data_IF_896506494218
#
_entry.id   IF_896506494218
#
_cell.length_a   1.000
_cell.length_b   1.000
_cell.length_c   1.000
_cell.angle_alpha   90.00
_cell.angle_beta   90.00
_cell.angle_gamma   90.00
#
_symmetry.space_group_name_H-M   'P 1'
#
loop_
_entity.id
_entity.type
_entity.pdbx_description
1 polymer ?
#
# COMPACT_ATOMS: atom_id res chain seq x y z
N UNK A 1 3.99 21.93 16.19
CA UNK A 1 5.62 21.88 15.74
C UNK A 1 5.92 20.37 16.48
N UNK A 2 6.84 19.82 15.35
CA UNK A 2 6.99 18.72 15.80
C UNK A 2 8.72 18.68 16.58
N UNK A 3 8.98 18.09 18.05
CA UNK A 3 9.88 17.90 18.89
C UNK A 3 10.86 16.64 17.73
N UNK A 4 12.17 17.14 17.57
CA UNK A 4 13.09 15.75 17.02
C UNK A 4 13.58 15.29 17.79
N UNK A 5 14.09 14.10 17.88
CA UNK A 5 14.73 13.05 18.89
C UNK A 5 15.82 13.51 19.04
N UNK A 6 16.54 14.19 18.55
CA UNK A 6 17.92 14.59 19.08
C UNK A 6 17.69 16.04 19.67
N UNK A 7 16.48 16.59 19.96
CA UNK A 7 15.94 17.47 20.77
C UNK A 7 15.76 17.39 21.73
N UNK A 8 14.77 16.09 21.74
CA UNK A 8 13.94 15.13 22.79
C UNK A 8 14.96 14.84 23.90
N UNK A 9 16.47 14.11 23.01
CA UNK A 9 17.47 14.00 24.55
C UNK A 9 17.55 14.90 24.83
N UNK A 10 18.24 16.27 24.26
CA UNK A 10 19.39 17.19 24.96
C UNK A 10 18.16 17.71 25.61
N UNK A 11 16.78 17.82 25.75
CA UNK A 11 16.03 18.36 27.19
C UNK A 11 15.81 17.35 28.25
N UNK A 12 16.05 16.08 27.97
CA UNK A 12 16.70 15.07 29.21
C UNK A 12 17.44 15.15 30.18
N UNK A 13 18.75 15.04 28.99
CA UNK A 13 20.31 15.67 29.56
C UNK A 13 20.03 16.94 30.27
N UNK A 14 19.42 17.73 30.21
CA UNK A 14 18.87 19.81 30.85
C UNK A 14 17.96 19.15 31.80
N UNK A 15 17.38 18.29 31.93
CA UNK A 15 16.07 18.01 32.93
C UNK A 15 17.05 16.83 34.06
N UNK A 16 18.27 16.49 33.56
CA UNK A 16 19.05 15.56 34.69
C UNK A 16 19.98 16.92 35.53
N UNK A 17 20.01 17.96 34.76
CA UNK A 17 21.11 19.28 35.40
C UNK A 17 22.24 19.43 34.58
N UNK A 18 22.51 18.90 33.36
CA UNK A 18 23.54 19.42 32.61
C UNK A 18 22.71 20.49 31.68
N UNK A 19 23.65 20.72 31.53
CA UNK A 19 24.12 22.75 30.13
C UNK A 19 24.66 22.34 29.14
N UNK A 20 23.81 22.39 28.14
CA UNK A 20 24.51 21.89 26.72
C UNK A 20 25.05 23.25 25.79
N UNK A 21 26.35 22.83 25.06
CA UNK A 21 26.38 23.70 24.18
C UNK A 21 25.62 24.58 23.52
N UNK A 22 25.04 25.84 23.00
CA UNK A 22 24.04 26.26 22.38
C UNK A 22 24.22 25.78 21.02
N UNK A 23 25.45 25.86 20.77
CA UNK A 23 25.75 25.07 19.07
C UNK A 23 24.89 23.83 18.72
N UNK A 24 25.16 23.28 19.47
CA UNK A 24 24.63 21.46 19.58
C UNK A 24 22.56 21.83 19.39
N UNK A 25 21.92 22.60 19.69
CA UNK A 25 20.36 22.89 20.19
C UNK A 25 19.62 24.13 19.50
N UNK A 26 20.35 23.93 18.06
CA UNK A 26 19.63 25.12 16.97
C UNK A 26 18.07 24.97 16.69
N UNK A 27 16.80 25.02 17.39
CA UNK A 27 15.89 24.94 17.22
C UNK A 27 15.02 25.93 17.49
N UNK A 28 13.53 26.34 16.73
CA UNK A 28 12.41 27.15 16.74
C UNK A 28 12.15 27.69 18.24
N UNK A 29 11.89 25.69 18.85
CA UNK A 29 11.40 25.58 20.00
C UNK A 29 12.40 25.74 20.93
N UNK A 30 13.70 25.92 21.21
CA UNK A 30 14.75 26.16 21.90
C UNK A 30 14.71 27.68 22.54
N UNK A 31 14.38 28.62 21.15
CA UNK A 31 13.74 30.07 21.35
C UNK A 31 12.81 30.70 22.41
N UNK A 32 11.66 29.25 21.59
CA UNK A 32 10.43 29.56 22.35
C UNK A 32 10.75 29.26 23.98
N UNK A 33 11.31 28.07 24.60
CA UNK A 33 11.67 27.72 25.69
C UNK A 33 12.75 29.06 26.29
N UNK A 34 13.35 29.46 25.55
CA UNK A 34 14.43 30.49 26.12
C UNK A 34 12.75 31.85 26.54
N UNK A 35 12.24 32.34 25.20
CA UNK A 35 11.15 33.06 25.61
C UNK A 35 10.34 33.28 26.44
N UNK A 36 9.80 31.70 26.74
CA UNK A 36 9.45 31.47 28.06
C UNK A 36 9.30 31.01 29.44
N UNK A 37 10.61 31.65 29.50
CA UNK A 37 11.97 31.39 30.80
C UNK A 37 11.76 30.00 31.28
N UNK A 38 11.95 28.91 30.65
CA UNK A 38 11.79 27.51 31.24
C UNK A 38 13.07 27.28 30.57
N UNK A 39 13.86 28.07 30.16
CA UNK A 39 15.54 27.40 29.33
C UNK A 39 16.23 29.11 30.18
N UNK A 40 17.57 28.59 30.38
CA UNK A 40 18.53 29.80 30.06
C UNK A 40 19.39 29.55 29.19
N UNK A 41 19.90 30.99 28.84
CA UNK A 41 21.30 31.08 27.90
C UNK A 41 22.28 32.02 28.60
N UNK A 42 23.11 31.56 28.16
CA UNK A 42 24.40 31.91 29.04
C UNK A 42 25.64 31.82 28.59
N UNK A 43 26.44 33.07 28.42
CA UNK A 43 27.95 33.18 28.47
C UNK A 43 28.01 33.97 26.97
N UNK A 44 29.20 34.81 26.85
CA UNK A 44 29.79 35.53 26.05
C UNK A 44 29.97 35.52 24.88
N UNK A 45 30.89 34.01 24.76
CA UNK A 45 31.88 33.90 23.29
C UNK A 45 31.66 32.03 23.65
N UNK A 46 31.25 31.18 24.13
CA UNK A 46 30.44 30.05 24.20
C UNK A 46 29.20 29.99 25.03
N UNK A 47 27.87 29.98 24.24
CA UNK A 47 27.05 30.09 24.87
C UNK A 47 26.76 28.80 25.28
N UNK A 48 25.98 28.69 26.58
CA UNK A 48 25.39 27.08 27.26
C UNK A 48 23.83 27.42 27.17
N UNK A 49 23.20 26.16 27.03
CA UNK A 49 21.69 26.38 27.52
C UNK A 49 21.76 25.24 28.55
N UNK A 50 20.45 26.30 29.50
CA UNK A 50 20.36 24.81 30.73
C UNK A 50 19.04 24.54 31.17
N UNK A 51 18.32 24.18 32.01
CA UNK A 51 17.18 24.30 32.01
C UNK A 51 17.00 25.24 33.38
N UNK A 52 15.99 26.05 33.35
CA UNK A 52 15.07 26.55 34.86
C UNK A 52 14.56 26.38 35.74
N UNK A 53 13.39 25.21 35.11
CA UNK A 53 12.37 24.88 35.47
C UNK A 53 11.84 23.50 34.93
N UNK A 54 11.78 22.38 35.76
CA UNK A 54 11.50 21.30 35.17
C UNK A 54 10.28 20.71 34.96
N UNK A 55 9.06 21.40 35.90
CA UNK A 55 8.11 21.46 35.86
C UNK A 55 7.16 22.37 34.88
N UNK A 56 7.62 23.42 34.21
CA UNK A 56 7.32 24.55 33.36
C UNK A 56 7.19 23.95 32.05
N UNK A 57 9.11 23.12 31.87
CA UNK A 57 9.18 22.11 30.83
C UNK A 57 8.26 21.25 30.72
N UNK A 58 8.14 20.05 31.51
CA UNK A 58 6.93 19.15 31.41
C UNK A 58 5.48 19.58 31.23
N UNK A 59 5.21 20.72 31.66
CA UNK A 59 3.77 21.38 31.15
C UNK A 59 3.96 22.32 30.24
N UNK A 60 4.76 22.61 29.38
CA UNK A 60 5.03 22.77 28.22
C UNK A 60 4.98 21.86 27.25
N UNK A 61 5.53 21.23 27.45
CA UNK A 61 5.73 19.86 26.58
C UNK A 61 3.94 19.34 26.53
N UNK A 62 3.61 19.03 27.47
CA UNK A 62 2.05 18.37 27.44
C UNK A 62 1.46 19.20 26.75
N UNK A 63 1.22 20.65 27.49
CA UNK A 63 0.36 21.80 26.96
C UNK A 63 0.37 22.12 24.66
N UNK A 64 1.60 22.20 24.95
CA UNK A 64 1.82 22.57 23.63
C UNK A 64 2.19 21.63 22.34
N UNK A 65 3.06 20.73 22.92
CA UNK A 65 3.14 19.36 21.96
C UNK A 65 2.19 18.36 22.34
N UNK A 66 1.30 18.20 22.83
CA UNK A 66 0.80 16.73 23.79
C UNK A 66 1.81 15.54 23.95
N UNK A 67 2.83 15.90 24.65
CA UNK A 67 4.09 14.94 24.92
C UNK A 67 4.13 14.76 26.96
N UNK A 68 2.85 14.05 26.76
CA UNK A 68 2.98 13.85 28.15
C UNK A 68 4.34 13.38 29.56
N UNK A 69 4.78 12.64 28.86
CA UNK A 69 6.36 11.71 29.11
C UNK A 69 7.11 11.48 27.91
N UNK A 70 8.45 12.80 28.08
CA UNK A 70 9.08 12.57 27.17
C UNK A 70 10.43 11.75 26.98
N UNK A 71 10.46 10.37 27.93
CA UNK A 71 11.05 9.80 28.18
C UNK A 71 10.23 8.95 27.54
N UNK A 72 9.03 8.40 27.39
CA UNK A 72 8.72 7.65 26.55
C UNK A 72 8.33 8.06 25.20
N UNK A 73 8.07 9.41 25.01
CA UNK A 73 8.17 9.65 23.57
C UNK A 73 9.65 9.61 22.88
N UNK A 74 10.64 9.27 23.71
CA UNK A 74 12.32 9.07 23.20
C UNK A 74 12.22 7.22 22.83
N UNK A 75 11.10 6.74 23.31
CA UNK A 75 11.42 5.06 23.59
C UNK A 75 10.87 4.96 22.55
N UNK A 76 9.93 5.61 22.32
CA UNK A 76 8.42 5.42 20.96
C UNK A 76 9.26 5.81 19.31
N UNK A 77 10.04 6.95 19.55
CA UNK A 77 10.69 7.52 18.08
C UNK A 77 11.83 6.64 17.96
N UNK A 78 12.50 5.67 19.18
CA UNK A 78 14.04 4.97 18.79
C UNK A 78 13.67 3.77 18.00
N UNK A 79 12.20 2.73 18.55
CA UNK A 79 11.42 1.93 18.19
C UNK A 79 11.11 2.24 17.28
N UNK A 80 11.63 1.75 15.97
CA UNK A 80 11.02 1.35 14.21
C UNK A 80 10.08 0.76 14.63
N UNK A 81 9.12 0.00 15.15
CA UNK A 81 8.42 -0.83 15.70
C UNK A 81 7.21 -0.70 16.53
N UNK A 82 7.00 0.16 17.17
CA UNK A 82 6.17 0.80 18.02
C UNK A 82 4.73 1.22 16.75
N UNK A 83 3.70 0.80 17.45
CA UNK A 83 2.39 0.87 16.75
C UNK A 83 1.53 2.09 16.68
N UNK A 84 0.48 2.72 15.82
CA UNK A 84 0.00 3.40 16.28
C UNK A 84 -0.93 3.28 17.88
N UNK A 85 -1.59 2.59 18.30
CA UNK A 85 -2.07 2.41 19.31
C UNK A 85 -0.67 2.85 20.41
N UNK A 86 0.52 2.34 20.29
CA UNK A 86 1.34 2.56 21.56
C UNK A 86 1.51 4.23 21.40
N UNK A 87 1.45 4.53 20.10
CA UNK A 87 2.01 6.16 19.92
C UNK A 87 0.46 7.26 20.49
N UNK A 88 -0.49 6.56 20.64
CA UNK A 88 -1.66 7.16 20.81
C UNK A 88 -1.51 7.05 22.36
N UNK A 89 -1.12 6.41 23.44
CA UNK A 89 -1.11 6.27 24.63
C UNK A 89 -0.10 6.96 25.21
N UNK A 90 0.95 7.14 24.52
CA UNK A 90 2.18 8.50 24.74
C UNK A 90 1.83 9.93 23.99
N UNK A 91 0.97 9.95 23.38
CA UNK A 91 0.69 11.39 22.47
C UNK A 91 -0.49 11.57 21.98
N UNK A 92 -1.34 12.08 22.56
CA UNK A 92 -2.48 12.18 22.13
C UNK A 92 -3.13 12.44 20.65
N UNK A 93 -2.11 12.56 19.72
CA UNK A 93 -2.20 12.66 18.37
C UNK A 93 -1.88 11.68 17.74
N UNK A 94 -3.03 10.64 17.23
CA UNK A 94 -2.67 9.30 16.49
C UNK A 94 -1.96 9.24 15.04
N UNK A 95 -1.73 11.09 14.21
CA UNK A 95 -1.74 11.58 13.52
C UNK A 95 0.68 11.72 13.47
N UNK A 96 0.88 11.28 14.78
CA UNK A 96 2.43 11.44 14.89
C UNK A 96 2.84 10.10 14.56
N UNK A 97 2.03 9.10 14.47
CA UNK A 97 3.13 7.56 13.60
C UNK A 97 3.13 7.75 12.64
N UNK A 98 4.54 6.95 12.27
CA UNK A 98 4.96 7.00 10.50
C UNK A 98 4.54 5.72 9.77
N UNK A 99 2.95 4.33 10.88
CA UNK A 99 2.61 3.43 10.53
C UNK A 99 1.56 3.55 10.08
N UNK A 100 1.22 2.84 8.77
CA UNK A 100 0.51 3.11 7.72
C UNK A 100 -1.18 2.38 8.37
N UNK A 101 -2.24 3.30 8.63
CA UNK A 101 -3.38 3.14 9.06
C UNK A 101 -3.86 1.95 8.36
N UNK A 102 -3.97 1.75 7.26
CA UNK A 102 -4.37 0.46 6.05
C UNK A 102 -4.09 -0.06 5.50
N UNK A 103 -3.42 -1.12 5.52
CA UNK A 103 -2.21 -1.93 4.21
C UNK A 103 -3.47 -3.38 3.95
N UNK A 104 -3.04 -3.79 2.64
CA UNK A 104 -3.39 -5.10 2.43
C UNK A 104 -3.96 -5.09 1.58
N UNK A 105 -5.16 -5.96 1.16
CA UNK A 105 -6.02 -6.33 -0.11
C UNK A 105 -6.96 -7.51 -0.22
N UNK A 106 -7.89 -6.97 -0.87
CA UNK A 106 -9.06 -8.11 -0.91
C UNK A 106 -8.55 -9.00 -1.67
N UNK A 107 -9.11 -10.40 -1.29
CA UNK A 107 -9.01 -12.04 -2.15
C UNK A 107 -10.49 -12.59 -1.98
N UNK A 108 -10.46 -13.12 -3.23
CA UNK A 108 -12.00 -14.12 -3.38
C UNK A 108 -11.29 -15.56 -4.28
N UNK A 109 -11.78 -16.56 -3.65
CA UNK A 109 -11.92 -18.25 -4.19
C UNK A 109 -13.25 -18.52 -4.81
N UNK A 110 -13.49 -19.65 -5.72
CA UNK A 110 -14.58 -20.18 -5.80
C UNK A 110 -14.06 -21.78 -5.04
N UNK A 111 -12.62 -22.47 -5.21
CA UNK A 111 -12.35 -23.29 -4.45
C UNK A 111 -11.95 -22.74 -3.01
N UNK A 112 -11.92 -23.78 -2.02
CA UNK A 112 -11.08 -23.90 -1.36
C UNK A 112 -9.48 -23.45 -0.96
N UNK A 113 -8.89 -22.62 -0.44
CA UNK A 113 -7.75 -22.92 -0.82
C UNK A 113 -7.22 -23.21 0.58
N UNK A 114 -6.21 -23.82 1.23
CA UNK A 114 -5.25 -23.91 2.26
C UNK A 114 -4.53 -22.77 2.36
N UNK A 115 -4.18 -21.82 3.20
CA UNK A 115 -3.65 -20.88 3.28
C UNK A 115 -2.77 -20.18 4.45
N UNK A 116 -1.52 -19.72 4.51
CA UNK A 116 -1.32 -19.57 6.33
C UNK A 116 -0.91 -17.68 5.80
N UNK A 117 -1.55 -17.50 7.61
CA UNK A 117 -1.35 -16.32 7.32
C UNK A 117 -0.60 -16.33 9.17
N UNK A 118 0.55 -15.34 9.48
CA UNK A 118 1.06 -15.30 10.94
C UNK A 118 1.16 -16.42 11.15
N UNK A 119 1.74 -17.39 10.25
CA UNK A 119 1.83 -18.75 11.19
C UNK A 119 1.11 -19.30 10.97
N UNK A 120 -0.31 -19.62 10.95
CA UNK A 120 -1.74 -19.70 11.14
C UNK A 120 -2.52 -20.26 10.00
N UNK A 121 -2.31 -21.73 9.70
CA UNK A 121 -3.36 -22.16 8.57
C UNK A 121 -4.51 -21.55 8.86
N UNK A 122 -5.50 -21.60 7.75
CA UNK A 122 -6.43 -21.18 7.47
C UNK A 122 -7.25 -21.53 6.24
N UNK A 123 -8.83 -21.63 5.83
CA UNK A 123 -8.96 -21.61 4.80
C UNK A 123 -9.47 -20.39 3.69
N UNK A 124 -9.27 -19.79 2.77
CA UNK A 124 -10.09 -19.23 1.61
C UNK A 124 -10.98 -19.42 1.02
N UNK A 125 -12.24 -19.48 1.47
CA UNK A 125 -13.37 -19.86 0.43
C UNK A 125 -14.63 -18.93 0.99
N UNK A 126 -14.57 -17.55 1.12
CA UNK A 126 -15.59 -16.66 0.78
C UNK A 126 -17.00 -16.97 0.87
N UNK A 127 -17.92 -16.78 1.39
CA UNK A 127 -18.99 -17.10 0.80
C UNK A 127 -19.63 -15.71 -0.13
N UNK A 128 -20.10 -15.99 -1.15
CA UNK A 128 -20.64 -15.60 -2.20
C UNK A 128 -21.67 -14.09 -1.69
N UNK A 129 -21.10 -12.84 -2.13
CA UNK A 129 -21.47 -11.52 -1.78
C UNK A 129 -20.26 -11.28 -0.50
N UNK A 130 -19.57 -12.03 0.25
CA UNK A 130 -18.08 -11.27 0.86
C UNK A 130 -16.81 -11.78 0.11
N UNK A 131 -15.86 -10.58 0.67
CA UNK A 131 -14.49 -11.38 0.34
C UNK A 131 -13.01 -11.02 1.31
N UNK A 132 -11.92 -11.87 1.79
CA UNK A 132 -11.58 -12.04 2.83
C UNK A 132 -10.45 -10.73 2.14
N UNK A 133 -9.98 -9.79 3.45
CA UNK A 133 -9.62 -8.87 3.55
C UNK A 133 -7.82 -9.76 4.40
N UNK A 134 -7.26 -9.43 3.36
CA UNK A 134 -5.68 -9.80 4.10
C UNK A 134 -4.96 -8.44 4.81
N UNK A 135 -5.15 -7.95 5.66
CA UNK A 135 -4.25 -6.88 6.46
C UNK A 135 -2.57 -7.08 6.71
N UNK A 136 -2.28 -8.35 7.30
CA UNK A 136 -1.02 -8.89 7.64
C UNK A 136 -0.16 -9.65 6.37
N UNK A 137 -0.56 -9.07 5.14
CA UNK A 137 0.11 -9.55 4.37
C UNK A 137 1.35 -9.58 3.93
N UNK A 138 2.12 -8.95 4.58
CA UNK A 138 4.08 -9.72 4.93
C UNK A 138 4.01 -10.93 5.00
N UNK A 139 3.21 -11.97 5.74
CA UNK A 139 3.77 -13.32 6.28
C UNK A 139 2.61 -13.97 5.81
N UNK A 140 1.84 -13.84 4.81
CA UNK A 140 0.37 -14.63 4.15
C UNK A 140 0.79 -15.14 3.07
N UNK A 141 0.90 -16.73 2.86
CA UNK A 141 1.28 -17.48 2.08
C UNK A 141 0.57 -18.38 1.54
N UNK A 142 0.54 -18.72 0.36
CA UNK A 142 -0.50 -19.80 -0.51
C UNK A 142 0.51 -20.48 -0.84
N UNK A 143 0.07 -22.04 -1.71
CA UNK A 143 0.92 -23.33 -2.04
C UNK A 143 1.17 -22.50 -3.63
N UNK A 144 2.21 -23.28 -3.93
CA UNK A 144 2.82 -22.57 -5.09
C UNK A 144 2.08 -22.59 -6.38
N UNK A 145 1.39 -24.05 -6.54
CA UNK A 145 0.93 -24.37 -7.84
C UNK A 145 -0.54 -22.68 -7.69
N UNK A 146 -0.91 -22.20 -7.19
CA UNK A 146 -2.33 -21.13 -7.32
C UNK A 146 -1.38 -20.44 -7.95
N UNK A 147 -2.46 -19.88 -9.48
CA UNK A 147 -2.33 -18.65 -9.91
C UNK A 147 -3.11 -17.52 -9.60
N UNK A 148 -2.50 -16.63 -8.97
CA UNK A 148 -2.85 -15.24 -9.00
C UNK A 148 -3.65 -14.20 -9.75
N UNK A 149 -4.63 -14.34 -9.69
CA UNK A 149 -5.51 -13.42 -10.44
C UNK A 149 -6.21 -11.98 -10.31
N UNK A 150 -5.36 -11.58 -10.92
CA UNK A 150 -5.54 -9.60 -10.80
C UNK A 150 -6.58 -9.33 -11.81
N UNK A 151 -7.47 -9.02 -10.26
CA UNK A 151 -9.34 -8.72 -11.02
C UNK A 151 -9.29 -6.71 -11.10
N UNK A 152 -9.65 -6.53 -12.52
CA UNK A 152 -9.38 -5.20 -12.44
C UNK A 152 -11.08 -4.56 -11.87
N UNK A 153 -11.76 -5.14 -12.42
CA UNK A 153 -13.54 -4.67 -12.27
C UNK A 153 -14.27 -5.55 -10.85
N UNK A 154 -14.69 -4.80 -9.95
CA UNK A 154 -15.22 -4.89 -8.53
C UNK A 154 -16.10 -6.11 -8.78
N UNK A 155 -17.28 -5.99 -10.05
CA UNK A 155 -18.35 -6.78 -10.13
C UNK A 155 -18.42 -7.73 -10.79
N UNK A 156 -16.97 -8.10 -11.78
CA UNK A 156 -16.67 -9.39 -12.17
C UNK A 156 -15.59 -9.86 -10.74
N UNK A 157 -14.88 -8.96 -9.96
CA UNK A 157 -14.68 -9.85 -8.92
C UNK A 157 -15.41 -9.94 -7.80
N UNK A 158 -16.63 -9.87 -7.32
CA UNK A 158 -17.76 -10.22 -7.18
C UNK A 158 -18.23 -11.04 -7.61
N UNK A 159 -18.45 -11.41 -8.79
CA UNK A 159 -19.03 -12.77 -9.70
C UNK A 159 -17.88 -13.77 -9.98
N UNK A 160 -16.89 -13.98 -9.37
CA UNK A 160 -16.12 -14.77 -9.86
C UNK A 160 -16.89 -16.60 -10.28
N UNK A 161 -17.10 -16.75 -9.67
CA UNK A 161 -18.26 -17.75 -9.81
C UNK A 161 -19.04 -18.19 -11.32
N UNK A 162 -19.33 -17.27 -12.00
CA UNK A 162 -19.57 -16.84 -13.19
C UNK A 162 -18.75 -16.72 -14.58
N UNK A 163 -17.49 -16.29 -14.07
CA UNK A 163 -16.71 -16.56 -15.05
C UNK A 163 -15.82 -17.52 -14.97
N UNK A 164 -15.71 -18.27 -13.65
CA UNK A 164 -14.67 -19.90 -13.56
C UNK A 164 -14.68 -20.67 -14.20
N UNK A 165 -15.06 -20.67 -15.30
CA UNK A 165 -15.36 -21.05 -16.83
C UNK A 165 -13.83 -20.45 -17.74
N UNK A 166 -13.66 -19.42 -17.48
CA UNK A 166 -12.39 -18.75 -18.00
C UNK A 166 -11.01 -19.38 -17.53
N UNK A 167 -11.16 -20.30 -16.56
CA UNK A 167 -9.84 -20.90 -15.54
C UNK A 167 -9.48 -21.84 -15.00
N UNK A 168 -10.66 -22.72 -16.11
CA UNK A 168 -10.71 -24.30 -15.86
C UNK A 168 -9.13 -24.85 -15.89
N UNK A 169 -8.39 -24.44 -16.11
CA UNK A 169 -6.77 -25.35 -16.59
C UNK A 169 -5.84 -24.79 -15.45
N UNK A 170 -6.65 -24.18 -13.98
CA UNK A 170 -5.60 -23.55 -13.28
C UNK A 170 -6.51 -23.61 -11.99
N UNK A 171 -5.51 -23.63 -10.54
CA UNK A 171 -6.48 -22.77 -9.47
C UNK A 171 -6.18 -21.59 -9.56
N UNK A 172 -7.10 -20.60 -9.56
CA UNK A 172 -6.95 -19.11 -9.00
C UNK A 172 -7.25 -18.50 -7.66
N UNK A 173 -6.46 -17.55 -7.06
CA UNK A 173 -6.84 -16.82 -6.04
C UNK A 173 -6.79 -15.58 -6.68
N UNK A 174 -8.00 -15.20 -6.63
CA UNK A 174 -8.61 -13.68 -6.97
C UNK A 174 -8.09 -12.59 -5.90
N UNK A 175 -7.78 -11.84 -6.45
CA UNK A 175 -7.28 -10.26 -6.15
C UNK A 175 -8.12 -9.53 -6.75
N UNK A 176 -8.71 -8.33 -5.94
CA UNK A 176 -9.29 -7.10 -6.48
C UNK A 176 -8.04 -5.77 -6.99
N UNK A 177 -8.44 -5.27 -7.69
CA UNK A 177 -7.46 -4.27 -8.11
C UNK A 177 -7.95 -3.15 -7.03
N UNK A 178 -8.46 -3.06 -6.38
CA UNK A 178 -9.75 -2.23 -5.70
C UNK A 178 -9.22 -2.11 -3.30
N UNK A 179 -9.09 -1.24 -3.15
CA UNK A 179 -8.75 0.27 -3.54
C UNK A 179 -8.00 0.33 -4.82
N UNK A 180 -7.98 1.37 -5.82
CA UNK A 180 -6.90 1.17 -6.71
C UNK A 180 -5.74 1.99 -6.16
N UNK A 181 -5.55 2.72 -4.97
CA UNK A 181 -4.67 3.19 -4.38
C UNK A 181 -3.40 2.38 -3.69
N UNK A 182 -4.13 1.11 -3.37
CA UNK A 182 -3.34 0.15 -2.35
C UNK A 182 -2.78 -0.96 -3.42
N UNK A 183 -2.50 -0.80 -4.29
CA UNK A 183 -1.59 -1.97 -5.37
C UNK A 183 -0.55 -2.38 -4.74
N UNK A 184 0.13 -1.19 -4.31
CA UNK A 184 1.44 -0.98 -3.70
C UNK A 184 1.60 -2.48 -2.58
N UNK A 185 1.10 -2.60 -1.70
CA UNK A 185 1.01 -4.05 -0.63
C UNK A 185 1.12 -5.19 -1.80
N UNK A 186 0.11 -5.33 -2.35
CA UNK A 186 -0.29 -6.71 -3.45
C UNK A 186 1.20 -6.79 -4.27
N UNK A 187 1.84 -5.65 -4.93
CA UNK A 187 3.05 -5.89 -5.36
C UNK A 187 4.23 -6.13 -4.67
N UNK A 188 4.14 -6.04 -3.10
CA UNK A 188 5.58 -6.10 -2.29
C UNK A 188 4.95 -7.90 -1.86
N UNK A 189 3.77 -8.14 -1.25
CA UNK A 189 3.50 -9.42 -1.35
C UNK A 189 3.54 -10.14 -2.57
N UNK A 190 3.04 -10.14 -3.85
CA UNK A 190 3.57 -10.96 -4.87
C UNK A 190 4.93 -11.18 -5.72
N UNK A 191 5.86 -10.01 -4.65
CA UNK A 191 7.19 -9.91 -5.42
C UNK A 191 7.79 -11.20 -4.11
N UNK A 192 7.58 -11.48 -2.97
CA UNK A 192 7.60 -11.98 -1.50
C UNK A 192 7.49 -13.78 -1.99
N UNK A 193 6.24 -13.86 -2.92
CA UNK A 193 5.59 -15.52 -3.10
C UNK A 193 6.45 -15.79 -4.33
N UNK A 194 6.95 -17.29 -4.56
CA UNK A 194 6.96 -17.81 -6.20
C UNK A 194 5.74 -18.17 -6.83
N UNK A 195 4.70 -17.27 -6.78
CA UNK A 195 3.25 -17.54 -7.53
C UNK A 195 3.77 -16.87 -8.71
N UNK A 196 2.77 -17.06 -9.95
CA UNK A 196 2.71 -16.60 -10.78
C UNK A 196 1.36 -15.64 -11.11
N UNK A 197 1.41 -14.32 -11.75
CA UNK A 197 0.04 -13.31 -11.86
C UNK A 197 -0.43 -13.42 -13.01
N UNK A 198 -1.76 -13.68 -13.06
CA UNK A 198 -2.51 -13.23 -14.21
C UNK A 198 -3.62 -11.85 -14.17
N UNK A 199 -3.06 -11.19 -14.87
CA UNK A 199 -3.87 -10.29 -15.34
C UNK A 199 -5.11 -10.39 -15.84
N UNK A 200 -6.62 -10.04 -15.30
CA UNK A 200 -7.66 -10.08 -15.86
C UNK A 200 -8.29 -8.63 -15.81
N UNK A 201 -8.40 -7.89 -16.60
CA UNK A 201 -8.66 -6.56 -17.25
C UNK A 201 -9.36 -6.33 -18.45
N UNK A 202 -9.83 -4.92 -18.47
CA UNK A 202 -10.14 -4.65 -19.70
C UNK A 202 -9.70 -5.13 -20.80
N UNK A 203 -10.21 -5.52 -22.41
CA UNK A 203 -9.51 -5.87 -23.26
C UNK A 203 -10.02 -4.28 -23.90
N UNK A 204 -9.12 -3.66 -23.65
CA UNK A 204 -8.42 -2.37 -24.45
C UNK A 204 -7.44 -1.65 -24.36
N UNK A 205 -7.30 -0.59 -24.56
CA UNK A 205 -6.09 0.49 -24.21
C UNK A 205 -5.62 0.95 -23.37
N UNK A 206 -6.54 1.13 -22.22
CA UNK A 206 -6.59 1.64 -20.78
C UNK A 206 -6.58 0.10 -19.77
N UNK A 207 -7.08 -0.96 -19.68
CA UNK A 207 -6.72 -2.15 -19.26
C UNK A 207 -5.36 -2.95 -19.54
N UNK A 208 -4.91 -2.64 -20.89
CA UNK A 208 -3.72 -3.14 -21.47
C UNK A 208 -2.36 -1.82 -20.25
N UNK A 209 -2.92 -0.45 -20.61
CA UNK A 209 -2.40 0.06 -19.85
C UNK A 209 -1.74 0.18 -18.32
N UNK A 210 -3.01 -0.21 -17.80
CA UNK A 210 -2.91 -0.72 -16.35
C UNK A 210 -1.73 -1.72 -15.87
N UNK A 211 -1.89 -3.15 -16.53
CA UNK A 211 -1.56 -3.65 -16.39
C UNK A 211 -0.10 -3.59 -16.97
N UNK A 212 0.80 -3.04 -17.93
CA UNK A 212 1.82 -2.65 -18.44
C UNK A 212 2.59 -1.96 -17.12
N UNK A 213 1.83 -0.47 -16.68
CA UNK A 213 2.43 0.41 -15.98
C UNK A 213 2.43 0.12 -14.35
N UNK A 214 1.26 -0.96 -14.18
CA UNK A 214 0.54 -0.75 -12.40
C UNK A 214 1.53 -2.59 -12.41
N UNK A 215 1.66 -3.40 -13.15
CA UNK A 215 2.09 -4.81 -12.27
C UNK A 215 2.72 -5.65 -13.41
N UNK A 216 3.34 -5.53 -14.79
CA UNK A 216 4.41 -5.87 -15.59
C UNK A 216 5.37 -5.53 -15.19
N UNK A 217 5.38 -3.98 -15.11
CA UNK A 217 7.04 -3.15 -15.06
C UNK A 217 7.57 -3.82 -13.61
N UNK A 218 6.78 -4.29 -12.70
CA UNK A 218 7.36 -4.34 -11.28
C UNK A 218 7.21 -6.30 -11.20
N UNK A 219 6.82 -6.98 -12.07
CA UNK A 219 6.30 -8.22 -11.48
C UNK A 219 7.44 -8.59 -12.93
N UNK A 220 7.54 -8.28 -13.77
CA UNK A 220 8.39 -9.04 -15.01
C UNK A 220 7.76 -9.83 -15.45
N UNK A 221 8.60 -11.21 -15.70
CA UNK A 221 8.17 -12.40 -15.78
C UNK A 221 6.96 -13.40 -14.97
N UNK A 222 6.75 -12.72 -14.05
CA UNK A 222 6.05 -13.31 -12.96
C UNK A 222 4.53 -12.87 -13.16
N UNK A 223 4.31 -12.08 -14.24
CA UNK A 223 3.22 -11.33 -14.70
C UNK A 223 2.98 -11.96 -16.01
N UNK A 224 1.25 -12.20 -16.69
CA UNK A 224 1.30 -11.99 -17.74
C UNK A 224 -0.55 -11.35 -17.75
N UNK A 225 -0.87 -11.38 -19.15
CA UNK A 225 -1.98 -10.91 -19.03
C UNK A 225 -3.06 -11.54 -19.94
N UNK A 226 -4.18 -11.85 -19.01
CA UNK A 226 -5.23 -12.69 -19.46
C UNK A 226 -5.87 -12.75 -20.87
N UNK A 227 -5.69 -13.75 -21.72
CA UNK A 227 -6.26 -13.40 -23.17
C UNK A 227 -6.95 -14.61 -23.61
N UNK A 228 -8.85 -14.31 -24.04
CA UNK A 228 -9.30 -15.36 -23.85
C UNK A 228 -8.73 -15.94 -25.66
N UNK A 229 -9.50 -17.47 -25.80
CA UNK A 229 -9.51 -17.91 -26.82
C UNK A 229 -10.13 -17.29 -28.09
N UNK A 230 -11.59 -16.94 -27.73
CA UNK A 230 -12.54 -16.37 -28.33
C UNK A 230 -12.72 -14.77 -28.62
N UNK A 231 -10.93 -14.25 -28.18
CA UNK A 231 -11.36 -12.71 -28.12
C UNK A 231 -11.57 -11.80 -28.99
N UNK A 232 -11.28 -12.41 -30.29
CA UNK A 232 -11.39 -12.05 -31.63
C UNK A 232 -12.95 -12.03 -32.13
N UNK A 233 -13.23 -12.72 -32.08
CA UNK A 233 -14.67 -13.10 -32.50
C UNK A 233 -15.82 -11.80 -31.40
N UNK A 234 -15.12 -12.22 -29.87
CA UNK A 234 -16.06 -11.54 -29.04
C UNK A 234 -15.60 -9.65 -29.31
N UNK A 235 -14.62 -9.64 -29.31
CA UNK A 235 -14.35 -7.66 -29.98
C UNK A 235 -15.32 -7.79 -30.91
N UNK A 236 -15.10 -8.55 -32.05
CA UNK A 236 -16.00 -8.17 -33.40
C UNK A 236 -17.57 -7.90 -33.51
N UNK A 237 -18.11 -9.16 -32.39
CA UNK A 237 -18.84 -8.75 -32.32
C UNK A 237 -20.05 -8.00 -31.33
N UNK A 238 -19.39 -7.75 -30.42
CA UNK A 238 -19.63 -7.18 -28.89
C UNK A 238 -18.84 -5.96 -28.42
N UNK A 239 -17.71 -6.07 -29.27
CA UNK A 239 -16.78 -4.62 -28.77
C UNK A 239 -17.22 -2.96 -29.42
N UNK A 240 -16.85 -2.41 -28.23
CA UNK A 240 -16.89 -0.81 -28.34
C UNK A 240 -16.58 0.31 -28.98
N UNK A 241 -16.47 1.20 -29.94
CA UNK A 241 -16.03 1.29 -30.60
C UNK A 241 -15.05 3.03 -30.24
N UNK A 242 -16.45 3.52 -29.58
CA UNK A 242 -15.86 4.51 -29.09
C UNK A 242 -15.14 4.71 -27.20
N UNK A 243 -14.95 3.62 -26.90
CA UNK A 243 -14.09 3.30 -26.39
C UNK A 243 -12.49 3.15 -27.05
N UNK A 244 -12.34 2.66 -28.00
CA UNK A 244 -10.87 3.14 -28.56
C UNK A 244 -10.66 4.46 -29.29
N UNK A 245 -11.71 5.14 -29.58
CA UNK A 245 -11.51 6.81 -30.07
C UNK A 245 -11.04 7.71 -28.95
N UNK A 246 -11.65 7.35 -27.55
CA UNK A 246 -11.40 8.11 -26.62
C UNK A 246 -9.58 7.68 -25.65
N UNK A 247 -9.77 6.74 -26.20
CA UNK A 247 -8.63 5.95 -24.90
C UNK A 247 -6.47 6.71 -25.73
N UNK A 248 -5.85 6.63 -25.17
CA UNK A 248 -4.93 7.13 -25.84
C UNK A 248 -3.81 6.09 -24.69
N UNK A 249 -3.33 5.66 -25.92
CA UNK A 249 -1.52 4.29 -25.56
C UNK A 249 -0.82 5.12 -24.38
N UNK A 250 -0.74 4.94 -23.35
CA UNK A 250 0.15 5.35 -22.43
C UNK A 250 1.63 4.28 -22.04
N UNK A 251 1.52 3.25 -22.94
CA UNK A 251 2.29 2.27 -22.85
C UNK A 251 3.47 2.13 -23.90
N UNK A 252 4.78 1.19 -23.88
CA UNK A 252 5.18 1.48 -24.83
C UNK A 252 5.26 -0.28 -25.08
N UNK A 253 4.40 -0.21 -26.82
CA UNK A 253 4.19 -1.67 -27.55
C UNK A 253 5.61 -2.53 -28.30
N UNK A 254 6.43 -1.91 -28.12
CA UNK A 254 8.09 -2.41 -28.41
C UNK A 254 8.53 -3.08 -27.37
N UNK A 255 8.14 -2.72 -25.99
CA UNK A 255 8.34 -3.16 -24.40
C UNK A 255 8.03 -4.92 -24.20
N UNK A 256 6.52 -4.88 -25.11
CA UNK A 256 5.66 -5.95 -24.54
C UNK A 256 6.36 -7.44 -25.79
N UNK A 257 6.45 -8.80 -24.71
CA UNK A 257 6.98 -9.88 -25.43
C UNK A 257 5.80 -10.96 -25.47
N UNK A 258 4.67 -10.78 -25.18
CA UNK A 258 4.18 -11.72 -24.83
C UNK A 258 2.83 -11.65 -26.74
N UNK A 259 3.35 -12.82 -27.22
CA UNK A 259 2.83 -12.94 -28.39
C UNK A 259 1.18 -12.65 -28.25
N UNK A 260 0.21 -13.69 -27.55
CA UNK A 260 -1.00 -13.26 -26.81
C UNK A 260 -1.51 -11.79 -26.91
N UNK A 261 -0.67 -11.21 -26.43
CA UNK A 261 -1.15 -9.89 -25.57
C UNK A 261 -0.61 -8.73 -26.94
N UNK A 262 0.39 -8.75 -27.67
CA UNK A 262 0.80 -8.29 -29.10
C UNK A 262 -0.75 -8.55 -30.06
N UNK A 263 -0.70 -9.85 -30.36
CA UNK A 263 -2.08 -10.29 -30.83
C UNK A 263 -3.56 -9.32 -30.34
N UNK A 264 -3.67 -9.04 -29.26
CA UNK A 264 -4.57 -8.13 -29.03
C UNK A 264 -5.00 -7.28 -28.96
N UNK A 265 -3.49 -6.29 -29.13
CA UNK A 265 -3.78 -5.52 -29.50
C UNK A 265 -3.96 -4.81 -30.76
N UNK A 266 -2.88 -6.04 -31.87
CA UNK A 266 -3.53 -6.38 -33.09
C UNK A 266 -5.06 -5.83 -33.19
N UNK A 267 -5.64 -7.32 -32.89
CA UNK A 267 -7.12 -7.16 -32.87
C UNK A 267 -7.70 -5.56 -32.63
N UNK A 268 -7.68 -5.25 -31.40
CA UNK A 268 -7.97 -3.52 -31.13
C UNK A 268 -8.03 -2.21 -31.61
N UNK A 269 -6.48 -2.63 -32.82
CA UNK A 269 -6.56 -1.45 -33.44
C UNK A 269 -7.24 -1.87 -35.20
N UNK A 270 -7.35 -3.02 -35.30
CA UNK A 270 -8.29 -3.73 -36.96
C UNK A 270 -9.18 -3.50 -36.82
N UNK A 271 -9.95 -3.63 -35.35
CA UNK A 271 -11.71 -3.86 -35.15
C UNK A 271 -11.96 -1.87 -34.90
N UNK A 272 -10.91 -1.41 -34.30
CA UNK A 272 -11.08 0.18 -33.22
C UNK A 272 -12.17 -0.38 -32.44
N UNK A 273 -12.35 -0.90 -31.68
CA UNK A 273 -12.98 -1.80 -30.56
C UNK A 273 -12.02 -2.29 -29.19
N UNK A 274 -12.87 -2.19 -28.20
CA UNK A 274 -11.98 -2.45 -26.89
C UNK A 274 -13.67 -2.94 -26.53
N UNK A 275 -13.68 -3.97 -25.64
CA UNK A 275 -14.44 -4.76 -24.53
C UNK A 275 -14.12 -4.57 -22.98
N UNK A 276 -15.23 -4.63 -22.61
CA UNK A 276 -15.35 -4.32 -21.23
C UNK A 276 -15.18 -5.96 -20.07
N UNK A 277 -14.34 -6.27 -19.16
CA UNK A 277 -14.02 -7.56 -18.50
C UNK A 277 -15.73 -7.90 -18.39
N UNK A 278 -16.63 -7.31 -17.72
CA UNK A 278 -18.10 -7.72 -17.69
C UNK A 278 -18.75 -8.29 -19.05
N UNK A 279 -17.87 -8.74 -19.83
CA UNK A 279 -18.87 -9.56 -21.05
C UNK A 279 -18.59 -10.80 -20.47
N UNK A 280 -17.58 -11.31 -20.00
CA UNK A 280 -17.45 -12.64 -19.75
C UNK A 280 -18.16 -13.68 -18.38
N UNK A 281 -18.55 -12.46 -17.83
CA UNK A 281 -19.97 -12.98 -16.55
C UNK A 281 -21.27 -13.35 -16.78
N UNK A 282 -21.14 -14.69 -16.93
CA UNK A 282 -22.51 -15.25 -17.51
C UNK A 282 -23.87 -14.98 -16.87
N UNK A 283 -24.85 -14.72 -17.15
CA UNK A 283 -26.28 -14.84 -16.73
C UNK A 283 -26.54 -15.98 -16.58
N UNK A 284 -27.23 -16.10 -15.21
CA UNK A 284 -27.88 -17.19 -15.10
C UNK A 284 -29.31 -17.83 -16.17
#
# INVERSE_FOLDING_TARGET
MQLSLKIARLLVLMMDGESIPSSSVKAKLIDDLVFENILFRKGKHRKVIGLINKEALKNYLANQLQIDDLGDYISALEEKSSTRADLVKITTDSKKSKERAFKGFLVNSYTPIVAELNNERFVINPLPGSFTFIYDYETFKIPKEITVVGVENAKNFSDINKQSYLFETMTPLFVSRYPQNQNKDFIKWMKSIPNDYLHFGDFDMAGIGIYMNEYKRHLSKKASFFVPENIIDDIENKGNRVRYNKQRINFKINEIKEVKLLELIRVIHLMKKGLDQEYYIKKN
#
